data_IF_903163912422
#
_entry.id   IF_903163912422
#
_cell.length_a   1.000
_cell.length_b   1.000
_cell.length_c   1.000
_cell.angle_alpha   90.00
_cell.angle_beta   90.00
_cell.angle_gamma   90.00
#
_symmetry.space_group_name_H-M   'P 1'
#
loop_
_entity.id
_entity.type
_entity.pdbx_description
1 polymer ?
#
# COMPACT_ATOMS: atom_id res chain seq x y z
N UNK A 1 65.79 25.05 -3.65
CA UNK A 1 64.58 25.76 -3.92
C UNK A 1 63.40 24.92 -3.61
N UNK A 2 62.84 24.92 -2.52
CA UNK A 2 61.95 23.95 -1.86
C UNK A 2 61.12 23.87 -0.57
N UNK A 3 60.03 24.19 -0.50
CA UNK A 3 58.94 23.60 0.72
C UNK A 3 58.50 24.80 1.58
N UNK A 4 57.62 24.83 2.32
CA UNK A 4 56.91 25.58 3.51
C UNK A 4 55.85 25.79 3.20
N UNK A 5 54.60 25.41 3.98
CA UNK A 5 54.42 25.57 5.57
C UNK A 5 52.91 25.03 5.71
N UNK A 6 52.97 24.21 7.03
CA UNK A 6 53.32 24.16 7.85
C UNK A 6 52.24 23.40 9.19
N UNK A 7 52.45 22.04 9.68
CA UNK A 7 51.69 21.28 10.38
C UNK A 7 52.54 21.42 11.78
N UNK A 8 51.58 20.91 13.02
CA UNK A 8 52.41 20.72 13.92
C UNK A 8 53.44 21.45 14.76
N UNK A 9 53.69 22.03 15.77
CA UNK A 9 54.38 21.95 16.80
C UNK A 9 53.46 21.27 18.21
N UNK A 10 54.39 20.16 18.58
CA UNK A 10 53.89 19.40 20.31
C UNK A 10 55.34 19.47 20.53
N UNK A 11 55.42 19.75 22.02
CA UNK A 11 55.98 19.09 22.79
C UNK A 11 56.44 19.83 24.71
N UNK A 12 56.20 18.88 25.38
CA UNK A 12 56.48 19.10 26.79
C UNK A 12 55.80 18.99 27.73
N UNK A 13 55.45 17.79 28.48
CA UNK A 13 55.21 17.19 29.51
C UNK A 13 56.07 17.31 30.43
N UNK A 14 56.17 16.91 32.41
CA UNK A 14 55.15 16.72 33.16
C UNK A 14 55.27 16.97 34.83
N UNK A 15 54.60 16.83 35.60
CA UNK A 15 54.43 16.34 36.90
C UNK A 15 54.52 17.55 38.34
N UNK A 16 53.74 17.30 39.17
CA UNK A 16 53.58 17.04 40.57
C UNK A 16 51.91 16.99 41.02
N UNK A 17 51.86 16.29 41.78
CA UNK A 17 50.78 15.49 42.55
C UNK A 17 49.77 16.49 43.73
N UNK A 18 48.70 16.39 43.90
CA UNK A 18 48.42 15.59 45.37
C UNK A 18 46.78 15.99 46.07
N UNK A 19 46.28 15.09 46.43
CA UNK A 19 44.75 15.33 47.12
C UNK A 19 43.38 15.45 46.11
N UNK A 20 42.68 14.29 46.01
CA UNK A 20 41.88 13.56 47.38
C UNK A 20 41.07 14.47 48.31
N UNK A 21 39.97 14.11 48.77
CA UNK A 21 39.07 12.98 48.39
C UNK A 21 37.47 13.68 48.09
N UNK A 22 36.43 12.75 47.95
CA UNK A 22 35.41 11.95 48.05
C UNK A 22 33.76 12.62 49.20
N UNK A 23 33.09 12.59 48.14
CA UNK A 23 31.47 12.49 48.72
C UNK A 23 30.78 12.60 49.66
N UNK A 24 29.76 13.81 49.61
CA UNK A 24 28.09 13.01 50.08
C UNK A 24 27.00 13.36 49.82
N UNK A 25 25.86 12.81 49.83
CA UNK A 25 24.28 13.52 49.49
C UNK A 25 23.47 14.17 50.92
N UNK A 26 23.19 15.01 51.02
CA UNK A 26 21.77 14.90 51.65
C UNK A 26 20.70 15.70 51.27
N UNK A 27 19.57 15.38 51.65
CA UNK A 27 18.14 15.90 51.33
C UNK A 27 17.48 16.42 52.82
N UNK A 28 16.89 17.61 52.57
CA UNK A 28 15.58 17.87 53.68
C UNK A 28 15.19 19.17 53.24
N UNK A 29 13.64 19.01 53.98
CA UNK A 29 12.45 19.85 53.88
C UNK A 29 12.31 21.37 54.51
N UNK A 30 11.07 21.84 54.12
CA UNK A 30 10.36 22.77 55.37
C UNK A 30 10.77 24.23 55.88
N UNK A 31 9.32 24.93 55.32
CA UNK A 31 9.06 26.12 56.11
C UNK A 31 9.10 27.27 56.19
N UNK A 32 8.83 28.13 56.20
CA UNK A 32 8.74 29.63 56.74
C UNK A 32 9.80 30.89 56.16
N UNK A 33 9.05 32.32 56.07
CA UNK A 33 8.17 32.90 56.39
C UNK A 33 7.77 34.48 56.16
N UNK A 34 6.88 35.06 56.40
CA UNK A 34 6.70 36.38 56.12
C UNK A 34 5.95 37.26 55.11
N UNK A 35 4.89 37.56 56.12
CA UNK A 35 3.69 38.58 55.50
C UNK A 35 3.58 39.81 55.81
N UNK A 36 2.93 40.68 55.51
CA UNK A 36 1.96 41.90 56.10
C UNK A 36 0.83 42.25 55.07
N UNK A 37 -0.42 42.07 55.75
CA UNK A 37 -1.30 43.23 56.34
C UNK A 37 -2.50 43.39 55.42
N UNK A 38 -3.63 43.28 55.23
CA UNK A 38 -4.84 43.95 56.14
C UNK A 38 -5.93 43.29 56.02
N UNK A 39 -6.86 42.90 56.91
CA UNK A 39 -8.26 42.42 57.51
C UNK A 39 -9.37 42.54 57.22
N UNK A 40 -10.49 41.58 57.85
CA UNK A 40 -11.52 41.63 58.02
C UNK A 40 -12.84 41.37 57.16
N UNK A 41 -14.05 40.40 57.24
CA UNK A 41 -14.36 39.64 58.68
C UNK A 41 -15.63 38.92 57.48
N UNK A 42 -15.43 37.36 57.88
CA UNK A 42 -16.77 36.11 57.56
C UNK A 42 -17.03 36.03 56.79
N UNK A 43 -18.18 35.02 56.47
CA UNK A 43 -17.81 33.29 57.43
C UNK A 43 -18.00 32.73 56.19
N UNK A 44 -17.40 31.45 56.79
CA UNK A 44 -16.76 30.22 55.96
C UNK A 44 -17.86 29.26 55.18
N UNK A 45 -17.99 29.50 54.07
CA UNK A 45 -19.06 28.06 53.69
C UNK A 45 -18.74 27.06 53.58
N UNK A 46 -18.77 25.93 53.89
CA UNK A 46 -17.96 24.55 53.32
C UNK A 46 -18.24 24.54 51.80
N UNK A 47 -17.55 24.81 51.34
CA UNK A 47 -17.27 23.79 49.82
C UNK A 47 -17.61 22.57 49.94
N UNK A 48 -18.15 21.71 50.41
CA UNK A 48 -18.20 20.58 49.78
C UNK A 48 -17.74 20.05 48.43
N UNK A 49 -16.72 19.94 47.68
CA UNK A 49 -16.10 19.95 46.46
C UNK A 49 -17.23 18.58 45.48
N UNK A 50 -18.44 18.71 45.22
CA UNK A 50 -18.95 17.94 44.59
C UNK A 50 -18.37 18.02 42.98
N UNK A 51 -17.80 16.69 42.77
CA UNK A 51 -17.29 15.96 41.56
C UNK A 51 -18.38 16.10 40.29
N UNK A 52 -17.46 17.31 39.45
CA UNK A 52 -18.62 17.42 38.02
C UNK A 52 -18.13 15.96 37.49
N UNK A 53 -18.82 15.19 37.60
CA UNK A 53 -19.43 13.78 36.66
C UNK A 53 -19.48 14.15 35.43
N UNK A 54 -18.35 14.19 34.18
CA UNK A 54 -18.84 14.06 33.04
C UNK A 54 -20.39 13.60 32.55
N UNK A 55 -20.92 13.39 31.64
CA UNK A 55 -22.13 12.82 31.35
C UNK A 55 -21.87 11.81 30.51
N UNK A 56 -21.44 10.35 30.89
CA UNK A 56 -21.58 9.40 30.30
C UNK A 56 -22.19 9.05 29.31
N UNK A 57 -22.17 9.33 28.08
CA UNK A 57 -23.13 9.03 27.16
C UNK A 57 -23.39 7.34 26.30
N UNK A 58 -23.76 6.92 28.11
CA UNK A 58 -23.67 5.22 28.02
C UNK A 58 -25.49 5.07 28.17
N UNK A 59 -26.49 6.43 28.90
CA UNK A 59 -27.56 6.08 29.21
C UNK A 59 -29.14 6.02 28.64
N UNK A 60 -28.68 6.65 27.19
CA UNK A 60 -29.94 7.01 26.12
C UNK A 60 -29.75 5.70 25.15
N UNK A 61 -29.28 4.50 25.23
CA UNK A 61 -28.82 3.24 24.37
C UNK A 61 -30.40 2.36 24.79
N UNK A 62 -31.37 2.38 26.13
CA UNK A 62 -31.58 1.33 26.74
C UNK A 62 -33.81 1.38 26.93
N UNK A 63 -33.79 2.65 26.00
CA UNK A 63 -34.90 3.44 26.51
C UNK A 63 -36.26 2.88 25.13
N UNK A 64 -35.41 1.84 23.93
CA UNK A 64 -36.06 1.18 22.68
C UNK A 64 -36.23 -0.07 23.09
N UNK A 65 -36.49 -1.14 24.10
CA UNK A 65 -36.69 -2.58 23.82
C UNK A 65 -38.01 -2.79 23.99
N UNK A 66 -38.85 -2.72 23.04
CA UNK A 66 -39.99 -2.81 22.88
C UNK A 66 -39.83 -4.83 22.96
N UNK A 67 -40.53 -5.39 23.65
CA UNK A 67 -40.37 -7.41 24.21
C UNK A 67 -41.05 -7.95 23.52
N UNK A 68 -41.47 -7.95 22.33
CA UNK A 68 -42.22 -9.12 21.27
C UNK A 68 -41.33 -9.40 20.11
N UNK A 69 -40.56 -10.22 20.04
CA UNK A 69 -40.33 -11.53 18.69
C UNK A 69 -39.46 -12.36 19.19
N UNK A 70 -39.31 -13.19 20.09
CA UNK A 70 -38.68 -14.23 19.85
C UNK A 70 -38.76 -15.38 18.55
N UNK A 71 -38.01 -15.25 17.82
CA UNK A 71 -38.36 -16.03 16.61
C UNK A 71 -37.18 -16.04 15.64
N UNK A 72 -36.10 -17.47 15.64
CA UNK A 72 -35.31 -18.07 15.27
C UNK A 72 -35.48 -17.43 13.61
N UNK A 73 -33.96 -17.36 12.88
CA UNK A 73 -33.64 -17.91 12.19
C UNK A 73 -32.14 -17.28 11.29
N UNK A 74 -31.44 -18.17 11.78
CA UNK A 74 -30.23 -17.91 11.32
C UNK A 74 -30.30 -17.81 9.48
N UNK A 75 -29.10 -16.89 9.18
CA UNK A 75 -28.71 -16.43 7.97
C UNK A 75 -27.49 -16.39 7.87
N UNK A 76 -26.57 -17.22 7.88
CA UNK A 76 -24.69 -16.56 7.03
C UNK A 76 -24.76 -15.46 6.18
N UNK A 77 -24.52 -14.80 6.62
CA UNK A 77 -24.04 -13.41 6.15
C UNK A 77 -22.88 -13.94 5.32
N UNK A 78 -23.37 -14.11 3.82
CA UNK A 78 -22.90 -14.14 2.28
C UNK A 78 -22.58 -12.76 2.11
N UNK A 79 -21.89 -12.15 2.44
CA UNK A 79 -21.11 -10.39 2.23
C UNK A 79 -21.59 -10.20 0.55
N UNK A 80 -22.57 -9.60 0.58
CA UNK A 80 -23.14 -9.14 -1.28
C UNK A 80 -22.37 -8.25 -1.04
N UNK A 81 -21.43 -8.10 -2.38
CA UNK A 81 -21.19 -6.92 -2.84
C UNK A 81 -21.66 -5.88 -3.08
N UNK A 82 -21.70 -4.84 -2.15
CA UNK A 82 -22.17 -3.91 -2.48
C UNK A 82 -21.94 -2.78 -3.79
N UNK A 83 -22.20 -2.85 -4.60
CA UNK A 83 -22.11 -1.89 -5.65
C UNK A 83 -22.80 -0.37 -5.64
N UNK A 84 -23.29 -0.41 -4.85
CA UNK A 84 -23.94 1.32 -4.39
C UNK A 84 -22.71 2.30 -4.73
N UNK A 85 -21.65 2.04 -4.39
CA UNK A 85 -20.35 3.47 -4.82
C UNK A 85 -20.73 3.41 -6.04
N UNK A 86 -20.73 2.76 -7.50
CA UNK A 86 -20.94 2.52 -8.63
C UNK A 86 -22.35 3.36 -9.46
N UNK A 87 -23.16 4.13 -8.40
CA UNK A 87 -23.98 5.06 -8.46
C UNK A 87 -23.66 6.27 -8.54
N UNK A 88 -22.57 6.61 -8.22
CA UNK A 88 -22.10 8.13 -8.43
C UNK A 88 -21.21 7.87 -9.55
N UNK A 89 -21.18 8.94 -10.23
CA UNK A 89 -20.75 9.42 -11.72
C UNK A 89 -19.25 8.95 -11.60
N UNK A 90 -18.36 9.37 -10.79
CA UNK A 90 -16.81 9.97 -10.78
C UNK A 90 -16.12 8.26 -10.63
N UNK A 91 -16.70 7.92 -9.47
CA UNK A 91 -16.43 5.93 -8.89
C UNK A 91 -16.39 5.38 -10.02
N UNK A 92 -17.85 5.76 -10.70
CA UNK A 92 -18.27 4.55 -11.71
C UNK A 92 -16.85 4.67 -13.30
N UNK A 93 -17.31 5.92 -13.91
CA UNK A 93 -16.24 6.43 -14.37
C UNK A 93 -14.49 6.32 -14.23
N UNK A 94 -14.30 5.73 -12.97
CA UNK A 94 -12.70 5.43 -12.91
C UNK A 94 -12.55 4.32 -12.54
N UNK A 95 -13.96 3.48 -12.76
CA UNK A 95 -13.88 1.95 -12.92
C UNK A 95 -13.73 1.22 -13.99
N UNK A 96 -14.69 2.43 -14.65
CA UNK A 96 -14.93 2.07 -16.44
C UNK A 96 -13.62 2.10 -16.68
N UNK A 97 -13.22 3.13 -16.93
CA UNK A 97 -11.48 3.77 -17.58
C UNK A 97 -10.24 2.81 -16.90
N UNK A 98 -10.57 2.18 -15.80
CA UNK A 98 -9.34 0.90 -15.61
C UNK A 98 -10.04 -0.25 -16.10
N UNK A 99 -11.41 -0.68 -16.39
CA UNK A 99 -11.14 -2.17 -16.51
C UNK A 99 -11.61 -1.64 -18.32
N UNK A 100 -11.91 -0.82 -19.00
CA UNK A 100 -11.47 -0.75 -20.50
C UNK A 100 -10.38 -1.12 -20.76
N UNK A 101 -9.30 -0.20 -20.21
CA UNK A 101 -7.79 -0.09 -20.39
C UNK A 101 -7.45 -1.67 -20.21
N UNK A 102 -7.82 -2.60 -18.92
CA UNK A 102 -7.46 -3.92 -18.42
C UNK A 102 -8.28 -4.96 -19.66
N UNK A 103 -9.01 -4.52 -20.59
CA UNK A 103 -9.73 -5.17 -21.23
C UNK A 103 -8.87 -5.09 -22.75
N UNK A 104 -9.01 -3.87 -23.03
CA UNK A 104 -8.06 -3.83 -24.21
C UNK A 104 -6.56 -4.10 -24.25
N UNK A 105 -5.72 -4.33 -22.76
CA UNK A 105 -4.45 -4.56 -23.06
C UNK A 105 -4.30 -5.93 -23.49
N UNK A 106 -4.87 -6.59 -22.20
CA UNK A 106 -5.04 -7.94 -22.08
C UNK A 106 -5.70 -9.04 -23.61
N UNK A 107 -6.84 -8.31 -24.20
CA UNK A 107 -6.61 -9.06 -25.54
C UNK A 107 -5.02 -8.41 -26.32
N UNK A 108 -5.21 -7.63 -26.30
CA UNK A 108 -3.23 -7.41 -27.07
C UNK A 108 -2.13 -8.53 -26.51
N UNK A 109 -2.02 -8.02 -25.49
CA UNK A 109 -1.18 -9.19 -24.67
C UNK A 109 -1.30 -10.71 -25.07
N UNK A 110 -2.47 -11.18 -25.02
CA UNK A 110 -3.19 -12.68 -25.33
C UNK A 110 -2.84 -12.70 -27.58
N UNK A 111 -3.31 -11.47 -28.28
CA UNK A 111 -3.11 -11.58 -29.46
C UNK A 111 -1.30 -12.11 -29.77
N UNK A 112 -0.74 -11.22 -29.04
CA UNK A 112 0.97 -10.98 -29.39
C UNK A 112 1.43 -12.91 -28.94
N UNK A 113 1.04 -13.16 -27.63
CA UNK A 113 1.40 -14.43 -27.10
C UNK A 113 0.75 -15.38 -27.89
N UNK A 114 -0.44 -15.61 -28.69
CA UNK A 114 -0.74 -16.31 -29.93
C UNK A 114 0.16 -16.25 -31.19
N UNK A 115 0.43 -15.31 -31.39
CA UNK A 115 1.16 -15.04 -32.84
C UNK A 115 2.16 -15.68 -32.55
N UNK A 116 3.02 -15.33 -31.17
CA UNK A 116 4.86 -15.87 -30.88
C UNK A 116 4.40 -17.39 -30.59
N UNK A 117 3.78 -17.79 -30.09
CA UNK A 117 3.23 -19.43 -29.97
C UNK A 117 3.28 -20.16 -31.30
N UNK A 118 2.59 -19.86 -32.15
CA UNK A 118 1.88 -20.25 -33.66
C UNK A 118 3.73 -20.01 -34.46
N UNK A 119 4.22 -19.29 -34.23
CA UNK A 119 5.81 -18.31 -34.39
C UNK A 119 7.07 -19.33 -34.64
N UNK A 120 7.09 -20.51 -33.18
CA UNK A 120 7.76 -21.27 -32.76
C UNK A 120 8.10 -22.74 -33.44
N UNK A 121 9.53 -22.73 -33.69
CA UNK A 121 9.52 -24.06 -34.31
C UNK A 121 9.94 -25.05 -33.67
N UNK A 122 10.62 -25.95 -34.19
CA UNK A 122 11.79 -27.29 -33.25
C UNK A 122 12.32 -26.43 -32.24
N UNK A 123 12.13 -27.50 -31.24
CA UNK A 123 12.49 -27.30 -29.77
C UNK A 123 14.01 -27.25 -29.97
N UNK A 124 14.47 -25.62 -29.54
CA UNK A 124 16.22 -26.26 -29.25
C UNK A 124 16.67 -25.75 -28.00
N UNK A 125 17.55 -27.00 -27.36
CA UNK A 125 17.85 -26.88 -25.84
C UNK A 125 18.98 -25.79 -25.78
N UNK A 126 19.35 -25.24 -26.18
CA UNK A 126 20.52 -23.91 -25.83
C UNK A 126 19.53 -22.87 -24.51
N UNK A 127 20.82 -23.01 -23.50
CA UNK A 127 20.31 -22.09 -22.28
C UNK A 127 19.62 -20.59 -23.24
N UNK A 128 20.48 -20.32 -23.99
CA UNK A 128 20.20 -18.39 -24.09
C UNK A 128 19.18 -18.32 -25.08
N UNK A 129 18.54 -19.58 -25.50
CA UNK A 129 17.26 -19.63 -25.88
C UNK A 129 15.78 -20.13 -25.46
N UNK A 130 16.45 -20.67 -23.93
CA UNK A 130 15.80 -20.98 -23.40
C UNK A 130 14.96 -19.83 -22.77
N UNK A 131 15.43 -18.83 -22.02
CA UNK A 131 15.36 -17.76 -21.76
C UNK A 131 14.10 -16.93 -22.72
N UNK A 132 14.64 -16.97 -23.79
CA UNK A 132 13.79 -16.36 -24.88
C UNK A 132 12.27 -16.70 -24.84
N UNK A 133 12.31 -18.11 -25.18
CA UNK A 133 10.96 -18.57 -25.32
C UNK A 133 9.42 -18.25 -24.09
N UNK A 134 10.30 -17.72 -22.43
CA UNK A 134 9.53 -17.72 -21.61
C UNK A 134 9.26 -16.20 -21.53
N UNK A 135 10.10 -15.08 -22.24
CA UNK A 135 9.93 -13.44 -21.89
C UNK A 135 8.64 -13.20 -22.47
N UNK A 136 7.78 -13.44 -23.70
CA UNK A 136 6.59 -13.49 -23.86
C UNK A 136 5.95 -13.47 -22.55
N UNK A 137 5.52 -14.73 -22.62
CA UNK A 137 4.72 -15.82 -21.12
C UNK A 137 4.87 -15.27 -19.68
N UNK A 138 5.98 -14.69 -19.94
CA UNK A 138 5.97 -14.06 -18.71
C UNK A 138 5.72 -12.35 -18.58
N UNK A 139 5.59 -11.76 -19.52
CA UNK A 139 5.35 -10.63 -19.91
C UNK A 139 4.06 -10.70 -19.67
N UNK A 140 3.27 -11.81 -20.53
CA UNK A 140 1.58 -11.91 -20.14
C UNK A 140 0.81 -11.98 -18.82
N UNK A 141 1.76 -13.02 -18.41
CA UNK A 141 1.50 -13.39 -16.86
C UNK A 141 1.48 -12.49 -15.81
N UNK A 142 1.83 -11.24 -16.05
CA UNK A 142 2.25 -9.94 -15.28
C UNK A 142 1.32 -8.93 -15.98
N UNK A 143 1.29 -8.87 -16.74
CA UNK A 143 0.00 -8.18 -17.28
C UNK A 143 -1.52 -8.54 -16.83
N UNK A 144 -1.72 -10.15 -17.22
CA UNK A 144 -2.69 -10.68 -16.08
C UNK A 144 -2.78 -10.27 -14.94
N UNK A 145 -2.12 -10.47 -14.02
CA UNK A 145 -1.84 -10.17 -12.61
C UNK A 145 -1.93 -8.71 -12.23
N UNK A 146 -1.14 -7.78 -12.93
CA UNK A 146 -1.20 -6.72 -13.32
C UNK A 146 -2.25 -5.82 -12.90
N UNK A 147 -3.25 -5.65 -14.20
CA UNK A 147 -4.83 -4.80 -14.42
C UNK A 147 -5.50 -6.26 -13.78
N UNK A 148 -5.38 -7.35 -13.24
CA UNK A 148 -6.10 -8.24 -12.26
C UNK A 148 -6.49 -7.52 -11.23
N UNK A 149 -5.03 -7.14 -10.39
CA UNK A 149 -4.87 -6.45 -9.17
C UNK A 149 -5.02 -5.20 -9.21
N UNK A 150 -4.59 -4.77 -10.06
CA UNK A 150 -5.06 -2.79 -10.14
C UNK A 150 -6.54 -2.90 -10.31
N UNK A 151 -7.55 -4.00 -10.64
CA UNK A 151 -9.30 -3.73 -10.76
C UNK A 151 -9.54 -3.77 -9.26
N UNK A 152 -8.84 -5.15 -8.48
CA UNK A 152 -9.28 -4.83 -7.15
C UNK A 152 -9.15 -3.98 -5.77
N UNK A 153 -7.51 -3.72 -6.52
CA UNK A 153 -7.10 -1.88 -5.95
C UNK A 153 -8.29 -0.86 -5.60
N UNK A 154 -8.68 -0.69 -7.27
CA UNK A 154 -9.85 -0.30 -7.55
C UNK A 154 -11.17 0.00 -6.50
N UNK A 155 -11.33 -1.26 -6.98
CA UNK A 155 -12.66 -1.65 -5.95
C UNK A 155 -12.63 -1.73 -4.82
N UNK A 156 -11.44 -1.69 -3.78
CA UNK A 156 -11.57 -1.61 -2.99
C UNK A 156 -11.07 -0.11 -2.23
N UNK A 157 -10.51 0.33 -2.99
CA UNK A 157 -10.66 2.36 -2.75
C UNK A 157 -11.70 2.86 -2.78
N UNK A 158 -12.10 2.44 -4.17
CA UNK A 158 -13.86 3.00 -4.11
C UNK A 158 -14.37 3.00 -3.18
N UNK A 159 -14.93 1.69 -2.91
CA UNK A 159 -15.65 1.11 -1.63
C UNK A 159 -15.33 2.08 -0.36
N UNK A 160 -14.02 1.99 -0.12
CA UNK A 160 -13.66 2.27 1.28
C UNK A 160 -13.58 4.03 1.22
N UNK A 161 -13.58 4.51 -0.33
CA UNK A 161 -13.66 5.95 -0.42
C UNK A 161 -12.05 6.58 0.23
N UNK A 162 -11.26 6.05 -0.02
CA UNK A 162 -10.13 5.95 -0.21
C UNK A 162 -9.41 6.95 -1.20
N UNK A 163 -8.83 7.92 -0.63
CA UNK A 163 -8.42 8.53 -1.56
C UNK A 163 -6.61 8.45 -2.01
N UNK A 164 -6.24 8.41 -0.75
CA UNK A 164 -4.77 7.77 -1.07
C UNK A 164 -4.50 6.58 -1.63
N UNK A 165 -5.47 5.34 -1.52
CA UNK A 165 -5.14 4.66 -2.26
C UNK A 165 -5.45 4.62 -3.74
N UNK A 166 -6.10 5.42 -4.16
CA UNK A 166 -7.18 5.67 -5.89
C UNK A 166 -5.51 6.73 -6.46
N UNK A 167 -4.81 7.33 -5.44
CA UNK A 167 -3.47 7.89 -6.24
C UNK A 167 -2.56 7.06 -6.25
N UNK A 168 -2.35 5.89 -5.34
CA UNK A 168 -1.37 4.94 -5.61
C UNK A 168 -2.09 3.89 -6.35
N UNK A 169 -3.21 4.06 -7.21
CA UNK A 169 -3.93 3.33 -8.03
C UNK A 169 -3.18 3.93 -9.31
N UNK A 170 -2.98 5.22 -9.76
CA UNK A 170 -2.54 6.04 -10.67
C UNK A 170 -1.39 5.84 -10.70
N UNK A 171 0.23 5.68 -9.23
CA UNK A 171 1.03 5.74 -9.13
C UNK A 171 1.47 4.15 -10.02
N UNK A 172 0.77 2.85 -9.43
CA UNK A 172 1.24 2.11 -9.91
C UNK A 172 0.72 1.23 -11.64
N UNK A 173 -0.46 1.93 -11.93
CA UNK A 173 -0.36 2.52 -13.68
C UNK A 173 0.59 2.94 -14.19
N UNK A 174 1.23 3.85 -13.59
CA UNK A 174 2.57 4.18 -14.09
C UNK A 174 3.77 3.23 -14.09
N UNK A 175 3.97 2.93 -13.27
CA UNK A 175 4.77 1.64 -13.17
C UNK A 175 4.26 0.06 -14.43
N UNK A 176 3.23 0.00 -14.30
CA UNK A 176 2.88 -0.55 -15.74
C UNK A 176 2.46 -0.10 -16.93
N UNK A 177 2.88 1.10 -17.01
CA UNK A 177 3.54 2.19 -18.14
C UNK A 177 5.00 1.56 -18.59
N UNK A 178 5.97 2.12 -17.38
CA UNK A 178 7.18 1.98 -17.74
C UNK A 178 7.65 0.26 -18.20
N UNK A 179 6.44 -0.39 -17.41
CA UNK A 179 7.46 -1.88 -17.64
C UNK A 179 6.81 -2.22 -18.93
N UNK A 180 5.69 -2.10 -19.76
CA UNK A 180 5.08 -1.99 -21.36
C UNK A 180 6.39 -1.09 -21.99
N UNK A 181 6.98 -0.30 -21.55
CA UNK A 181 7.72 0.43 -22.43
C UNK A 181 8.86 -0.27 -22.72
N UNK A 182 9.62 -1.03 -21.40
CA UNK A 182 10.53 -1.88 -21.31
C UNK A 182 10.26 -3.55 -21.93
N UNK A 183 8.61 -3.41 -22.11
CA UNK A 183 8.66 -4.97 -22.68
C UNK A 183 8.96 -4.62 -24.25
N UNK A 184 8.68 -3.85 -25.19
CA UNK A 184 9.32 -3.69 -26.19
C UNK A 184 10.36 -4.11 -26.86
N UNK A 185 11.54 -3.52 -26.26
CA UNK A 185 12.78 -3.88 -26.28
C UNK A 185 13.20 -4.96 -26.36
N UNK A 186 12.79 -5.89 -25.20
CA UNK A 186 12.94 -7.18 -24.41
C UNK A 186 12.27 -8.08 -25.67
N UNK A 187 11.41 -7.52 -26.15
CA UNK A 187 10.76 -8.41 -27.35
C UNK A 187 11.50 -9.22 -28.25
N UNK A 188 11.86 -7.26 -29.04
CA UNK A 188 12.47 -6.87 -30.33
C UNK A 188 14.09 -7.97 -30.02
N UNK A 189 14.65 -7.84 -29.03
CA UNK A 189 16.00 -8.94 -29.11
C UNK A 189 15.51 -10.16 -28.92
N UNK A 190 14.31 -10.15 -27.65
CA UNK A 190 14.15 -11.69 -27.96
C UNK A 190 14.08 -12.89 -29.20
N UNK A 191 13.31 -12.14 -30.09
CA UNK A 191 13.06 -12.42 -31.37
C UNK A 191 14.40 -12.45 -32.16
N UNK A 192 15.34 -11.54 -32.49
CA UNK A 192 16.42 -11.61 -32.93
C UNK A 192 17.43 -13.17 -32.42
N UNK A 193 17.63 -13.00 -31.24
CA UNK A 193 18.16 -14.37 -30.95
C UNK A 193 17.39 -15.72 -31.21
N UNK A 194 16.48 -15.80 -30.96
CA UNK A 194 15.69 -17.01 -31.18
C UNK A 194 15.51 -17.33 -33.24
N UNK A 195 15.63 -16.38 -34.00
CA UNK A 195 16.05 -16.71 -35.47
C UNK A 195 17.74 -16.83 -35.65
N UNK A 196 18.13 -16.21 -34.99
CA UNK A 196 20.01 -16.60 -34.96
C UNK A 196 20.01 -17.79 -34.79
N UNK A 197 19.31 -18.63 -33.79
CA UNK A 197 19.39 -20.15 -33.32
C UNK A 197 18.60 -20.84 -33.84
N UNK A 198 17.48 -20.23 -35.07
CA UNK A 198 16.77 -21.33 -35.94
C UNK A 198 15.36 -21.82 -34.98
N UNK A 199 15.35 -21.18 -33.90
CA UNK A 199 14.27 -21.26 -33.32
C UNK A 199 13.16 -20.87 -33.50
N UNK A 200 12.66 -20.58 -34.69
CA UNK A 200 11.73 -19.91 -35.38
C UNK A 200 10.81 -21.05 -36.07
N UNK A 201 9.79 -21.18 -36.78
CA UNK A 201 9.44 -21.61 -37.91
C UNK A 201 10.21 -21.70 -39.00
N UNK A 202 10.06 -22.56 -40.08
CA UNK A 202 10.95 -22.91 -41.68
C UNK A 202 9.76 -21.35 -42.07
N UNK A 203 10.73 -20.76 -42.56
CA UNK A 203 10.06 -19.71 -43.76
C UNK A 203 9.43 -18.36 -42.95
N UNK A 204 9.55 -18.35 -41.21
CA UNK A 204 9.30 -17.81 -39.96
C UNK A 204 10.46 -16.81 -40.02
N UNK A 205 10.97 -15.35 -40.41
CA UNK A 205 11.73 -14.59 -40.23
C UNK A 205 11.20 -13.47 -38.77
N UNK A 206 11.74 -13.18 -38.34
CA UNK A 206 11.99 -12.37 -36.75
C UNK A 206 11.60 -10.76 -37.18
N UNK A 207 11.66 -10.12 -38.77
CA UNK A 207 11.24 -9.39 -39.20
C UNK A 207 9.82 -9.57 -39.64
N UNK A 208 9.31 -10.67 -39.78
CA UNK A 208 8.21 -10.61 -40.45
C UNK A 208 7.33 -10.73 -39.40
N UNK A 209 7.61 -11.57 -37.82
CA UNK A 209 6.91 -11.37 -36.84
C UNK A 209 6.79 -10.36 -36.18
N UNK A 210 7.70 -9.78 -36.07
CA UNK A 210 8.09 -8.28 -35.80
C UNK A 210 6.65 -7.23 -36.57
N UNK A 211 6.59 -7.60 -37.77
CA UNK A 211 5.70 -6.26 -37.99
C UNK A 211 4.54 -7.13 -37.88
N UNK A 212 4.09 -8.00 -37.48
CA UNK A 212 2.89 -8.24 -37.26
C UNK A 212 2.10 -8.07 -36.03
N UNK A 213 3.54 -7.97 -34.90
CA UNK A 213 3.02 -7.46 -33.82
C UNK A 213 3.54 -6.09 -32.70
N UNK A 214 4.20 -5.46 -33.43
CA UNK A 214 4.64 -4.27 -33.44
C UNK A 214 3.72 -3.10 -33.12
N UNK A 215 2.26 -3.13 -33.73
CA UNK A 215 1.13 -2.54 -33.88
C UNK A 215 0.69 -2.48 -32.17
N UNK A 216 0.36 -3.47 -32.01
CA UNK A 216 -0.16 -3.86 -30.57
C UNK A 216 1.02 -3.54 -29.34
N UNK A 217 2.35 -4.25 -29.90
CA UNK A 217 2.91 -3.85 -28.67
C UNK A 217 3.62 -2.34 -27.91
N UNK A 218 3.23 -1.47 -29.44
CA UNK A 218 3.49 -0.31 -29.04
C UNK A 218 2.09 0.63 -29.05
N UNK A 219 1.26 -0.18 -29.22
CA UNK A 219 -0.08 0.30 -28.73
C UNK A 219 -0.58 0.23 -27.32
N UNK A 220 0.05 -1.23 -26.55
CA UNK A 220 0.20 -1.02 -24.77
C UNK A 220 -0.07 0.10 -23.88
N UNK A 221 1.71 0.55 -24.36
CA UNK A 221 2.33 1.90 -23.46
C UNK A 221 1.37 2.92 -23.75
N UNK A 222 0.70 3.30 -25.35
CA UNK A 222 0.20 4.49 -25.55
C UNK A 222 -1.09 4.77 -24.89
N UNK A 223 -2.14 2.99 -24.82
CA UNK A 223 -3.25 3.37 -24.52
C UNK A 223 -3.04 3.25 -22.51
N UNK A 224 -2.29 2.76 -21.93
CA UNK A 224 -1.69 2.55 -20.39
C UNK A 224 -1.42 4.17 -20.01
N UNK A 225 -0.51 5.25 -20.85
CA UNK A 225 -0.51 6.46 -21.11
C UNK A 225 -1.96 7.47 -20.70
N UNK A 226 -2.17 7.46 -22.21
CA UNK A 226 -3.75 8.00 -21.96
C UNK A 226 -5.12 8.06 -21.00
N UNK A 227 -4.86 6.64 -20.83
CA UNK A 227 -5.75 6.03 -19.65
C UNK A 227 -5.25 7.01 -18.42
N UNK A 228 -3.60 6.81 -18.37
CA UNK A 228 -3.31 7.16 -17.12
C UNK A 228 -3.47 9.02 -16.84
N UNK A 229 -3.42 9.59 -17.82
CA UNK A 229 -3.71 11.14 -18.05
C UNK A 229 -5.26 11.22 -17.05
N UNK A 230 -6.00 10.35 -18.13
CA UNK A 230 -7.51 10.46 -17.86
C UNK A 230 -7.81 9.60 -16.24
N UNK A 231 -7.13 9.01 -15.66
CA UNK A 231 -7.37 8.37 -14.09
C UNK A 231 -7.20 9.30 -13.21
N UNK A 232 -5.80 10.29 -13.42
CA UNK A 232 -5.28 11.39 -12.66
C UNK A 232 -6.09 12.27 -12.73
N UNK A 233 -6.96 12.78 -13.99
CA UNK A 233 -7.98 13.73 -13.98
C UNK A 233 -9.65 13.45 -13.66
N UNK A 234 -9.99 12.17 -13.43
CA UNK A 234 -10.89 11.79 -12.59
C UNK A 234 -10.74 11.43 -11.01
N UNK A 235 -8.93 11.20 -10.46
CA UNK A 235 -8.47 10.98 -9.48
C UNK A 235 -9.02 12.68 -8.48
N UNK A 236 -8.37 13.88 -9.36
CA UNK A 236 -8.62 14.99 -8.72
C UNK A 236 -9.75 15.60 -8.57
N UNK A 237 -11.05 14.57 -9.78
CA UNK A 237 -12.14 14.95 -9.20
C UNK A 237 -12.90 14.26 -7.73
N UNK A 238 -12.51 12.92 -7.54
CA UNK A 238 -12.71 12.14 -6.86
C UNK A 238 -12.08 12.66 -5.41
N UNK A 239 -11.01 12.97 -5.31
CA UNK A 239 -10.33 13.82 -4.61
C UNK A 239 -11.13 15.20 -3.84
N UNK A 240 -11.92 15.91 -4.80
CA UNK A 240 -12.97 17.04 -4.29
C UNK A 240 -14.17 16.20 -3.59
N UNK A 241 -14.54 15.30 -4.41
CA UNK A 241 -16.03 14.96 -3.46
C UNK A 241 -15.60 14.27 -2.23
N UNK A 242 -14.50 13.16 -2.69
CA UNK A 242 -14.14 12.79 -1.09
C UNK A 242 -13.81 13.65 0.39
N UNK A 243 -13.42 14.68 -0.34
CA UNK A 243 -12.72 15.70 0.70
C UNK A 243 -13.87 16.42 1.43
N UNK A 244 -14.69 16.90 0.81
CA UNK A 244 -15.82 17.17 1.63
C UNK A 244 -16.50 16.19 2.16
N UNK A 245 -16.49 14.91 2.34
CA UNK A 245 -17.44 13.44 2.93
C UNK A 245 -16.66 13.55 4.02
N UNK A 246 -15.15 13.77 3.90
CA UNK A 246 -13.96 13.54 4.93
C UNK A 246 -14.26 14.68 6.10
N UNK A 247 -14.56 15.63 5.76
CA UNK A 247 -14.54 17.18 6.86
C UNK A 247 -15.57 16.47 7.00
N UNK A 248 -16.95 16.03 6.91
CA UNK A 248 -18.33 16.40 7.70
C UNK A 248 -18.27 15.16 8.44
N UNK A 249 -17.16 14.12 8.55
CA UNK A 249 -17.00 13.11 9.61
C UNK A 249 -16.27 12.87 10.26
N UNK A 250 -15.10 13.76 10.52
CA UNK A 250 -14.12 13.81 11.16
C UNK A 250 -14.16 14.94 12.37
N UNK A 251 -14.79 16.15 12.03
CA UNK A 251 -14.94 17.49 12.88
C UNK A 251 -13.35 17.74 12.35
N UNK A 252 -13.56 18.96 13.06
CA UNK A 252 -12.13 19.99 13.03
C UNK A 252 -11.22 19.71 13.75
N UNK A 253 -10.82 18.12 14.74
CA UNK A 253 -9.74 17.91 14.97
C UNK A 253 -8.72 17.63 14.23
N UNK A 254 -7.72 18.54 13.71
CA UNK A 254 -6.38 18.29 12.93
C UNK A 254 -5.43 16.75 13.28
N UNK A 255 -5.39 16.58 14.45
CA UNK A 255 -4.44 15.76 14.84
C UNK A 255 -5.21 14.64 14.80
N UNK A 256 -6.08 14.21 15.27
CA UNK A 256 -6.81 13.12 14.62
C UNK A 256 -6.92 12.46 13.46
N UNK A 257 -6.96 13.53 12.63
CA UNK A 257 -6.96 13.38 10.98
C UNK A 257 -5.58 13.08 10.39
N UNK A 258 -5.01 13.43 10.73
CA UNK A 258 -3.49 13.13 10.74
C UNK A 258 -2.79 12.28 10.96
N UNK A 259 -3.26 11.54 12.18
CA UNK A 259 -3.01 10.21 12.91
C UNK A 259 -3.49 8.73 11.63
N UNK A 260 -4.87 9.18 11.55
CA UNK A 260 -5.41 8.67 10.70
C UNK A 260 -5.33 8.51 8.78
N UNK A 261 -4.66 9.42 8.54
CA UNK A 261 -3.93 9.77 7.02
C UNK A 261 -2.85 9.02 7.40
N UNK A 262 -1.79 9.25 8.33
CA UNK A 262 -0.42 8.15 8.30
C UNK A 262 -1.14 6.88 7.98
N UNK A 263 -2.13 6.06 9.12
CA UNK A 263 -2.03 5.00 8.87
C UNK A 263 -3.28 4.33 7.62
N UNK A 264 -3.91 5.08 7.04
CA UNK A 264 -4.31 4.85 5.64
C UNK A 264 -3.23 4.93 4.44
N UNK A 265 -2.42 5.43 4.64
CA UNK A 265 -1.10 5.43 3.98
C UNK A 265 0.08 4.39 3.82
N UNK A 266 -0.27 3.89 5.30
CA UNK A 266 0.89 2.80 5.73
C UNK A 266 -0.26 1.47 4.94
N UNK A 267 -1.19 1.22 5.27
CA UNK A 267 -2.69 0.11 5.24
C UNK A 267 -2.46 0.00 3.39
N UNK A 268 -2.32 1.52 2.55
CA UNK A 268 -2.31 1.00 1.38
C UNK A 268 -0.66 1.05 0.48
N UNK A 269 0.20 1.38 1.21
CA UNK A 269 1.25 0.89 0.90
C UNK A 269 1.84 -0.58 1.26
N UNK A 270 1.20 -1.32 2.10
CA UNK A 270 1.09 -2.47 2.66
C UNK A 270 0.54 -3.55 1.17
N UNK A 271 -0.89 -3.09 0.66
CA UNK A 271 -1.35 -3.31 -0.68
C UNK A 271 -0.34 -3.67 -1.72
N UNK A 272 0.26 -2.14 -1.94
CA UNK A 272 1.12 -2.22 -3.02
C UNK A 272 2.50 -2.92 -2.78
N UNK A 273 3.24 -3.06 -1.29
CA UNK A 273 4.17 -3.78 -1.66
C UNK A 273 3.37 -5.24 -1.66
N UNK A 274 2.45 -6.08 -1.34
CA UNK A 274 2.08 -7.23 -2.17
C UNK A 274 2.01 -7.57 -3.54
N UNK A 275 1.69 -6.39 -4.07
CA UNK A 275 1.61 -6.47 -5.68
C UNK A 275 2.61 -6.23 -6.55
N UNK A 276 3.85 -5.41 -5.82
CA UNK A 276 5.30 -5.75 -6.48
C UNK A 276 5.85 -6.78 -5.67
N UNK A 277 5.66 -6.96 -5.04
CA UNK A 277 6.19 -8.56 -4.46
C UNK A 277 6.03 -9.62 -5.04
N UNK A 278 4.94 -9.67 -4.94
CA UNK A 278 4.21 -11.20 -5.90
C UNK A 278 4.82 -11.05 -7.29
N UNK A 279 4.23 -9.94 -7.83
CA UNK A 279 4.93 -9.62 -9.39
C UNK A 279 6.44 -9.67 -9.48
N UNK A 280 7.03 -9.61 -8.46
CA UNK A 280 8.56 -10.13 -8.89
C UNK A 280 8.95 -11.27 -8.79
N UNK A 281 8.28 -11.94 -7.13
CA UNK A 281 8.02 -13.90 -7.36
C UNK A 281 7.83 -14.37 -8.80
N UNK A 282 6.49 -14.10 -9.30
CA UNK A 282 5.79 -14.46 -10.51
C UNK A 282 6.78 -14.30 -11.77
N UNK A 283 7.56 -13.34 -11.85
CA UNK A 283 8.69 -12.54 -12.76
C UNK A 283 10.28 -14.19 -12.67
N UNK A 284 10.24 -13.87 -11.04
CA UNK A 284 11.32 -15.22 -11.14
C UNK A 284 11.66 -16.33 -11.33
N UNK A 285 10.03 -16.63 -10.95
CA UNK A 285 9.38 -18.51 -11.04
C UNK A 285 9.50 -18.67 -12.26
N UNK A 286 8.86 -17.93 -12.92
CA UNK A 286 8.15 -18.23 -14.45
C UNK A 286 9.63 -18.62 -15.21
N UNK A 287 10.61 -17.39 -15.11
CA UNK A 287 11.79 -17.18 -15.56
C UNK A 287 13.09 -18.05 -15.48
N UNK A 288 13.61 -17.97 -13.85
CA UNK A 288 14.16 -18.51 -13.96
C UNK A 288 14.50 -20.17 -12.91
N UNK A 289 13.42 -19.85 -12.32
CA UNK A 289 13.03 -21.44 -11.63
C UNK A 289 13.74 -22.55 -12.30
N UNK A 290 14.89 -23.39 -12.01
CA UNK A 290 15.09 -24.63 -12.44
C UNK A 290 14.56 -25.46 -11.26
N UNK A 291 13.70 -26.55 -11.71
CA UNK A 291 12.76 -27.17 -10.33
C UNK A 291 13.16 -28.01 -9.46
N UNK A 292 14.96 -28.21 -9.51
CA UNK A 292 15.90 -28.77 -8.87
C UNK A 292 16.47 -28.35 -8.14
N UNK A 293 16.74 -26.92 -8.12
CA UNK A 293 17.16 -26.14 -6.57
C UNK A 293 16.57 -25.67 -5.57
N UNK A 294 17.03 -25.55 -4.50
CA UNK A 294 16.94 -25.60 -3.11
C UNK A 294 16.35 -23.54 -3.05
N UNK A 295 16.91 -23.25 -3.64
CA UNK A 295 16.40 -21.51 -3.90
C UNK A 295 15.63 -21.62 -4.28
N UNK A 296 14.63 -22.72 -5.34
CA UNK A 296 12.92 -22.43 -5.99
C UNK A 296 12.11 -22.76 -5.06
N UNK A 297 12.62 -23.94 -3.97
CA UNK A 297 11.23 -23.79 -2.90
C UNK A 297 11.45 -22.53 -1.97
N UNK A 298 12.94 -22.31 -2.32
CA UNK A 298 12.53 -20.92 -1.05
C UNK A 298 12.23 -19.88 -1.44
N UNK A 299 12.18 -19.66 -2.56
CA UNK A 299 11.61 -18.53 -3.63
C UNK A 299 9.85 -18.41 -3.60
N UNK A 300 9.53 -19.94 -3.86
CA UNK A 300 8.17 -20.27 -3.28
C UNK A 300 7.66 -19.56 -1.77
N UNK A 301 8.53 -20.47 -0.94
CA UNK A 301 8.53 -20.06 0.45
C UNK A 301 8.39 -19.03 0.68
N UNK A 302 8.73 -18.35 0.23
CA UNK A 302 8.42 -16.41 0.92
C UNK A 302 7.48 -15.97 0.32
N UNK A 303 6.14 -16.25 -0.68
CA UNK A 303 5.04 -15.76 -0.85
C UNK A 303 3.78 -16.19 0.64
N UNK A 304 3.89 -17.18 0.79
CA UNK A 304 3.17 -17.73 2.23
C UNK A 304 3.45 -16.43 3.81
N UNK A 305 4.91 -16.63 3.70
CA UNK A 305 5.70 -15.85 4.61
C UNK A 305 5.52 -14.13 4.53
N UNK A 306 5.59 -13.65 2.97
CA UNK A 306 5.43 -12.21 2.90
C UNK A 306 3.52 -11.93 3.62
N UNK A 307 2.84 -12.76 2.86
CA UNK A 307 1.41 -12.96 2.80
C UNK A 307 0.96 -12.72 5.23
N UNK A 308 1.85 -13.70 5.52
CA UNK A 308 1.85 -13.65 6.80
C UNK A 308 2.50 -12.49 7.63
N UNK A 309 3.35 -12.13 6.89
CA UNK A 309 3.75 -11.03 7.41
C UNK A 309 3.50 -9.47 7.24
N UNK A 310 2.58 -9.22 6.10
CA UNK A 310 2.10 -8.02 5.63
C UNK A 310 0.36 -8.00 6.42
N UNK A 311 -0.41 -9.49 6.88
CA UNK A 311 -1.36 -9.39 7.52
C UNK A 311 -1.52 -9.14 9.42
N UNK A 312 0.13 -9.80 9.70
CA UNK A 312 0.51 -9.39 10.81
C UNK A 312 0.74 -7.92 10.93
N UNK A 313 1.20 -7.14 10.13
CA UNK A 313 1.77 -5.97 10.17
C UNK A 313 0.13 -5.05 9.94
N UNK A 314 -1.17 -5.12 9.54
CA UNK A 314 -2.24 -4.63 9.32
C UNK A 314 -2.70 -4.91 10.52
N UNK A 315 -2.80 -6.34 10.91
CA UNK A 315 -3.20 -6.75 12.28
C UNK A 315 -2.61 -5.59 13.91
N UNK A 316 -1.35 -5.50 13.66
CA UNK A 316 -0.70 -5.34 14.83
C UNK A 316 -0.64 -3.54 15.12
N UNK A 317 -0.81 -2.98 13.94
CA UNK A 317 -1.10 -1.72 13.81
C UNK A 317 -2.45 -1.54 13.93
N UNK A 318 -3.43 -1.73 14.09
CA UNK A 318 -4.61 -1.97 14.26
C UNK A 318 -5.29 -1.87 16.03
N UNK A 319 -4.55 -2.75 16.47
CA UNK A 319 -3.97 -3.00 17.73
C UNK A 319 -3.40 -1.94 18.64
N UNK A 320 -2.31 -1.34 17.92
CA UNK A 320 -1.50 -0.26 18.65
C UNK A 320 -0.69 -1.21 19.08
N UNK A 321 -0.26 -2.71 18.48
CA UNK A 321 0.59 -3.59 19.31
C UNK A 321 2.10 -2.56 19.32
N UNK A 322 2.89 -2.35 20.23
CA UNK A 322 4.07 -1.92 19.89
C UNK A 322 5.47 -2.93 19.78
N UNK A 323 5.26 -4.18 20.51
CA UNK A 323 6.16 -5.14 20.37
C UNK A 323 6.13 -5.71 19.06
N UNK A 324 4.97 -5.87 18.37
CA UNK A 324 4.63 -6.59 17.49
C UNK A 324 5.23 -5.82 16.18
N UNK A 325 4.66 -4.69 16.09
CA UNK A 325 5.40 -3.31 14.91
C UNK A 325 6.74 -3.41 15.10
N UNK A 326 7.42 -3.82 16.34
CA UNK A 326 8.89 -3.47 16.02
C UNK A 326 9.56 -5.45 15.50
N UNK A 327 8.69 -5.94 15.95
CA UNK A 327 8.94 -7.55 15.32
C UNK A 327 8.76 -7.05 13.47
N UNK A 328 7.68 -6.86 12.87
CA UNK A 328 7.13 -6.44 11.97
C UNK A 328 8.67 -5.66 11.20
N UNK A 329 9.07 -4.17 11.92
CA UNK A 329 9.66 -3.73 11.43
C UNK A 329 11.12 -3.87 10.63
N UNK A 330 11.85 -5.07 11.63
CA UNK A 330 12.82 -5.52 11.59
C UNK A 330 13.22 -6.67 10.63
N UNK A 331 11.03 -7.70 10.28
CA UNK A 331 10.81 -8.61 8.83
C UNK A 331 11.48 -7.37 7.85
N UNK A 332 10.24 -6.15 7.87
CA UNK A 332 10.99 -5.50 6.49
C UNK A 332 12.17 -5.02 6.18
N UNK A 333 13.02 -4.69 7.09
CA UNK A 333 14.31 -4.48 7.27
C UNK A 333 14.91 -6.24 6.48
N UNK A 334 14.69 -7.23 6.96
CA UNK A 334 15.10 -8.48 6.34
C UNK A 334 14.16 -8.23 4.68
N UNK A 335 13.21 -8.33 4.76
CA UNK A 335 12.66 -8.30 3.33
C UNK A 335 13.38 -7.04 2.12
N UNK A 336 13.70 -6.34 2.70
CA UNK A 336 15.18 -5.59 2.13
C UNK A 336 15.93 -6.04 1.60
N UNK A 337 16.92 -6.60 2.71
CA UNK A 337 17.95 -7.34 2.68
C UNK A 337 18.01 -8.26 1.28
N UNK A 338 16.86 -8.87 1.25
CA UNK A 338 16.10 -9.97 0.20
C UNK A 338 16.03 -9.35 -1.06
N UNK A 339 15.56 -8.23 -1.22
CA UNK A 339 15.52 -7.63 -2.69
C UNK A 339 16.85 -7.22 -3.08
N UNK A 340 17.72 -6.61 -2.05
CA UNK A 340 18.87 -5.75 -2.59
C UNK A 340 19.85 -6.82 -2.97
N UNK A 341 19.74 -8.46 -1.93
CA UNK A 341 20.72 -9.87 -2.66
C UNK A 341 20.05 -10.10 -3.90
N UNK A 342 18.72 -10.08 -4.20
CA UNK A 342 18.17 -10.81 -5.20
C UNK A 342 18.45 -9.33 -6.55
N UNK A 343 18.58 -8.50 -6.37
CA UNK A 343 19.04 -7.44 -7.36
C UNK A 343 20.09 -7.74 -7.87
N UNK A 344 21.58 -7.88 -7.00
CA UNK A 344 22.84 -8.15 -7.20
C UNK A 344 22.58 -9.60 -7.81
N UNK A 345 22.02 -10.17 -7.61
CA UNK A 345 21.90 -12.18 -8.26
C UNK A 345 21.52 -11.42 -9.59
N UNK A 346 20.61 -10.66 -9.94
CA UNK A 346 20.42 -10.42 -11.47
C UNK A 346 21.64 -10.14 -12.16
N UNK A 347 22.86 -9.47 -12.01
CA UNK A 347 23.84 -9.02 -12.56
C UNK A 347 24.89 -10.28 -12.13
N UNK A 348 24.83 -11.49 -11.40
CA UNK A 348 25.55 -12.46 -11.66
C UNK A 348 26.24 -12.91 -12.57
N UNK A 349 27.54 -12.62 -12.84
CA UNK A 349 28.27 -13.51 -14.70
C UNK A 349 27.51 -14.75 -14.55
N UNK A 350 27.66 -15.57 -13.51
CA UNK A 350 27.39 -17.38 -13.33
C UNK A 350 26.04 -17.68 -14.15
N UNK A 351 24.97 -16.83 -13.66
CA UNK A 351 23.30 -16.97 -14.35
C UNK A 351 22.70 -15.65 -15.07
N UNK A 352 24.00 -14.51 -15.77
CA UNK A 352 23.93 -13.68 -16.64
C UNK A 352 22.81 -13.94 -17.49
N UNK A 353 23.40 -15.34 -18.56
CA UNK A 353 22.30 -16.16 -20.01
C UNK A 353 21.18 -15.75 -19.34
N UNK A 354 20.77 -16.54 -17.87
CA UNK A 354 18.89 -17.45 -17.70
C UNK A 354 18.35 -15.55 -17.58
N UNK A 355 18.92 -14.80 -17.11
CA UNK A 355 18.39 -13.01 -16.63
C UNK A 355 18.23 -12.48 -18.16
N UNK A 356 19.02 -12.89 -18.89
CA UNK A 356 18.93 -11.79 -19.86
C UNK A 356 17.98 -10.94 -20.32
N UNK A 357 16.91 -12.06 -21.09
CA UNK A 357 16.16 -11.78 -21.80
C UNK A 357 14.94 -10.66 -20.95
N UNK A 358 14.82 -11.21 -19.73
CA UNK A 358 13.84 -10.25 -18.83
C UNK A 358 14.78 -9.38 -17.66
N UNK A 359 16.02 -9.32 -17.91
CA UNK A 359 16.95 -7.99 -16.83
C UNK A 359 16.22 -6.73 -16.77
N UNK A 360 16.21 -6.32 -17.78
CA UNK A 360 15.10 -4.87 -17.55
C UNK A 360 14.51 -4.75 -16.35
N UNK A 361 13.14 -5.53 -16.93
CA UNK A 361 11.80 -5.31 -16.10
C UNK A 361 11.95 -5.99 -14.74
N UNK A 362 13.08 -7.11 -14.33
CA UNK A 362 13.25 -7.68 -13.50
C UNK A 362 14.09 -6.26 -12.48
N UNK A 363 14.83 -5.93 -13.09
CA UNK A 363 15.66 -4.67 -12.14
C UNK A 363 14.66 -4.10 -11.84
N UNK A 364 13.81 -3.40 -12.55
CA UNK A 364 12.81 -2.83 -12.84
C UNK A 364 11.78 -2.84 -11.53
N UNK A 365 11.02 -3.88 -11.59
CA UNK A 365 10.66 -4.54 -10.44
C UNK A 365 11.60 -4.20 -8.93
N UNK A 366 12.82 -5.08 -9.10
CA UNK A 366 13.20 -5.20 -7.88
C UNK A 366 13.51 -3.63 -6.92
N UNK A 367 13.87 -2.71 -8.13
CA UNK A 367 13.86 -0.73 -7.06
C UNK A 367 12.90 -0.99 -7.36
N UNK A 368 11.89 -0.49 -7.72
CA UNK A 368 10.66 0.15 -7.19
C UNK A 368 10.18 -0.64 -5.76
N UNK A 369 10.12 -2.29 -6.12
CA UNK A 369 9.86 -3.12 -4.46
C UNK A 369 10.56 -2.67 -3.25
N UNK A 370 11.81 -2.37 -3.66
CA UNK A 370 12.95 -1.55 -2.37
C UNK A 370 12.52 -0.16 -2.15
N UNK A 371 12.20 0.45 -2.88
CA UNK A 371 11.89 2.28 -2.94
C UNK A 371 10.21 1.84 -1.73
N UNK A 372 9.38 1.00 -2.44
CA UNK A 372 8.17 0.59 -1.27
C UNK A 372 8.17 0.60 -0.12
N UNK A 373 8.99 -0.07 0.09
CA UNK A 373 9.50 -1.33 1.12
C UNK A 373 10.17 -0.24 2.32
N UNK A 374 11.11 0.54 1.83
CA UNK A 374 11.59 2.06 2.55
C UNK A 374 10.64 2.67 2.75
N UNK A 375 10.07 3.01 1.94
CA UNK A 375 8.72 3.91 2.41
C UNK A 375 7.30 3.51 3.62
N UNK A 376 7.28 2.35 3.36
CA UNK A 376 6.51 1.48 4.55
C UNK A 376 7.27 1.34 5.79
N UNK A 377 8.68 0.78 5.75
CA UNK A 377 9.33 1.31 7.03
C UNK A 377 9.04 2.60 8.12
N UNK A 378 9.73 3.92 6.69
CA UNK A 378 9.13 5.27 7.32
C UNK A 378 7.47 5.27 7.89
N UNK A 379 6.61 5.13 7.07
CA UNK A 379 5.43 5.16 7.81
C UNK A 379 4.53 3.91 8.42
N UNK A 380 5.62 2.38 8.45
CA UNK A 380 5.46 2.18 9.95
C UNK A 380 6.22 2.85 11.05
N UNK A 381 7.48 3.35 11.15
CA UNK A 381 8.03 3.91 12.49
C UNK A 381 6.99 5.33 12.89
N UNK A 382 6.48 6.05 11.70
CA UNK A 382 5.41 7.05 11.57
C UNK A 382 3.98 6.50 12.48
N UNK A 383 3.36 5.62 12.06
CA UNK A 383 2.45 5.02 12.79
C UNK A 383 2.97 4.46 14.28
N UNK A 384 3.97 3.78 14.84
CA UNK A 384 4.14 3.11 16.00
C UNK A 384 4.54 4.55 17.04
N UNK A 385 5.17 5.37 16.24
CA UNK A 385 5.18 6.45 17.28
C UNK A 385 3.85 7.16 17.57
N UNK A 386 2.85 7.16 17.05
CA UNK A 386 1.32 8.19 16.85
C UNK A 386 0.61 6.89 17.84
N UNK A 387 1.14 5.71 18.23
CA UNK A 387 0.50 5.05 19.10
C UNK A 387 -0.14 5.37 21.06
N UNK A 388 -1.12 4.54 21.20
CA UNK A 388 -1.41 5.20 22.76
C UNK A 388 -2.33 6.73 22.75
N UNK A 389 -2.57 7.02 21.35
CA UNK A 389 -2.94 8.42 21.40
C UNK A 389 -4.47 8.40 20.86
N UNK A 390 -5.41 7.72 21.00
CA UNK A 390 -6.89 7.14 20.66
C UNK A 390 -7.40 6.85 19.18
N UNK A 391 -6.45 6.54 18.76
CA UNK A 391 -6.56 6.16 17.42
C UNK A 391 -7.45 4.49 16.85
N UNK A 392 -7.10 3.87 17.96
CA UNK A 392 -7.70 3.00 18.21
C UNK A 392 -9.28 2.24 17.84
N UNK A 393 -9.39 3.65 19.07
CA UNK A 393 -11.15 3.58 18.95
C UNK A 393 -11.93 4.33 17.68
N UNK A 394 -11.08 4.67 16.84
CA UNK A 394 -12.07 5.38 15.72
C UNK A 394 -12.16 4.18 14.51
N UNK A 395 -10.21 3.16 14.27
CA UNK A 395 -10.05 2.50 13.27
C UNK A 395 -11.22 0.83 14.26
N UNK A 396 -11.58 0.88 14.96
CA UNK A 396 -11.98 -0.42 15.89
C UNK A 396 -14.14 0.13 15.68
N UNK A 397 -14.03 1.09 15.97
CA UNK A 397 -15.71 1.86 15.56
C UNK A 397 -15.71 2.26 14.17
N UNK A 398 -15.37 2.71 13.06
CA UNK A 398 -15.38 3.19 12.06
C UNK A 398 -15.80 1.46 11.38
N UNK A 399 -15.10 0.18 11.19
CA UNK A 399 -15.64 -0.98 11.11
C UNK A 399 -16.71 -1.24 11.75
N UNK A 400 -17.62 -1.25 13.33
CA UNK A 400 -18.69 -1.22 13.45
C UNK A 400 -19.88 -0.60 13.20
N UNK A 401 -19.53 0.94 12.40
CA UNK A 401 -20.29 1.66 12.05
C UNK A 401 -20.64 1.14 10.50
N UNK A 402 -19.71 0.87 9.99
CA UNK A 402 -19.50 -0.13 8.45
C UNK A 402 -20.78 -1.06 8.56
N UNK A 403 -20.71 -1.75 9.27
CA UNK A 403 -21.59 -2.37 10.49
C UNK A 403 -22.70 -2.92 10.44
N UNK A 404 -23.07 -1.63 10.77
CA UNK A 404 -24.19 -1.66 11.42
C UNK A 404 -25.07 -0.53 10.04
N UNK A 405 -24.57 0.50 9.49
CA UNK A 405 -25.14 1.34 8.56
C UNK A 405 -25.78 0.75 7.58
N UNK A 406 -25.02 -0.85 6.94
CA UNK A 406 -25.59 -1.63 6.11
C UNK A 406 -26.93 -2.30 6.60
N UNK A 407 -27.09 -2.20 8.12
CA UNK A 407 -28.78 -2.56 8.19
C UNK A 407 -29.53 -1.93 8.55
N UNK A 408 -29.58 -0.42 8.63
CA UNK A 408 -31.04 0.13 8.75
C UNK A 408 -31.11 1.58 7.47
N UNK A 409 -30.32 0.99 6.48
CA UNK A 409 -30.50 2.21 5.61
C UNK A 409 -31.79 1.74 4.35
N UNK A 410 -32.84 0.48 4.60
CA UNK A 410 -33.90 0.30 3.93
C UNK A 410 -34.96 1.40 4.91
N UNK A 411 -35.72 2.22 4.09
CA UNK A 411 -36.70 2.72 4.25
C UNK A 411 -36.77 4.31 4.71
N UNK A 412 -36.50 5.42 3.47
CA UNK A 412 -37.36 6.57 3.92
C UNK A 412 -37.31 7.71 2.60
N UNK A 413 -38.41 6.74 1.48
CA UNK A 413 -38.52 7.32 0.25
C UNK A 413 -39.81 7.99 1.25
N UNK A 414 -39.99 9.21 1.05
CA UNK A 414 -41.13 10.14 0.62
C UNK A 414 -41.93 9.83 1.85
N UNK A 415 -42.80 10.81 2.99
CA UNK A 415 -43.96 10.80 3.44
C UNK A 415 -43.85 11.78 3.49
N UNK A 416 -44.45 12.76 2.61
CA UNK A 416 -44.83 14.53 2.89
C UNK A 416 -46.10 14.48 4.11
N UNK A 417 -45.28 14.89 5.11
CA UNK A 417 -46.33 15.39 6.35
C UNK A 417 -47.17 16.20 5.82
N UNK A 418 -48.85 16.28 6.06
CA UNK A 418 -49.65 16.86 5.47
C UNK A 418 -49.63 17.73 6.82
N UNK A 419 -49.28 19.42 6.58
CA UNK A 419 -49.45 20.46 7.37
C UNK A 419 -50.63 20.47 8.19
N UNK A 420 -51.02 20.62 9.17
CA UNK A 420 -52.21 20.56 9.66
C UNK A 420 -52.09 22.00 10.22
N UNK A 421 -52.98 22.70 9.78
CA UNK A 421 -53.47 23.79 10.02
C UNK A 421 -54.01 24.04 10.82
N UNK A 422 -54.00 24.45 12.34
CA UNK A 422 -54.85 24.39 13.62
C UNK A 422 -55.09 25.98 14.00
N UNK A 423 -56.30 26.58 14.02
CA UNK A 423 -56.58 27.63 14.85
C UNK A 423 -57.71 28.42 14.05
N UNK A 424 -58.64 28.55 14.71
CA UNK A 424 -59.41 28.81 15.85
C UNK A 424 -60.52 28.82 15.73
N UNK A 425 -61.47 29.13 16.90
CA UNK A 425 -62.85 28.64 17.61
C UNK A 425 -63.17 30.54 17.04
N UNK A 426 -64.29 30.91 16.76
CA UNK A 426 -65.45 31.48 17.16
C UNK A 426 -66.25 31.40 15.93
#
# INVERSE_FOLDING_TARGET
>A
MDARNSLLGSGGDPAFDQNGAQYHHRSFSQSGDYGAEYGQAYPQASLTQAAYAQPTYAENASLHQNPETAGAAGSTGASKFDFTFVKSRWPAAFLAVTGIQALINLAFEAYVFGKFQLSLGAYVPLPQVQSQYKTIPTFLTLFIFGFLYELILVLDALRMKNTIQIIGVCIANLALLIYSALQLEQIQMALGILEVNGALEQGITSAMLWDDIKAYLIATPVIIAVTTIIMVYITWKLYQQFAWDILKNIGADYRMKKRFLHYQIYIALLKFDFFFFLGFIIQFVVVVAVRTDPEFALTIATIPVTIAILISAAFFTQRENKPGMICVIVLYFGGLSYFIFKLFRIYEPSRASSYFAVRKSLTAFAVITILLIIMTIINAIICMHNFGSGLKAHLLSARKVDEKTDINSFGMSDVKTPMQNRMTID
#
